data_IF_276802264652
#
_entry.id   IF_276802264652
#
_cell.length_a   1.000
_cell.length_b   1.000
_cell.length_c   1.000
_cell.angle_alpha   90.00
_cell.angle_beta   90.00
_cell.angle_gamma   90.00
#
_symmetry.space_group_name_H-M   'P 1'
#
loop_
_entity.id
_entity.type
_entity.pdbx_description
1 polymer ?
#
# COMPACT_ATOMS: atom_id res chain seq x y z
N UNK A 1 0.06 4.30 -13.00
CA UNK A 1 -1.34 4.35 -12.63
C UNK A 1 -1.80 2.67 -12.42
N UNK A 2 -2.56 1.96 -13.52
CA UNK A 2 -3.13 1.10 -13.77
C UNK A 2 -2.60 -0.20 -12.82
N UNK A 3 -1.21 -0.09 -12.80
CA UNK A 3 -0.80 -1.56 -12.03
C UNK A 3 -1.09 -1.39 -10.81
N UNK A 4 -1.29 -0.36 -9.68
CA UNK A 4 -1.73 0.17 -8.53
C UNK A 4 -2.32 0.64 -8.50
N UNK A 5 -3.63 0.63 -9.30
CA UNK A 5 -5.61 0.69 -8.77
C UNK A 5 -5.45 -1.01 -8.95
N UNK A 6 -5.12 -1.68 -9.64
CA UNK A 6 -5.68 -3.07 -9.90
C UNK A 6 -5.19 -3.77 -8.79
N UNK A 7 -3.13 -3.53 -8.01
CA UNK A 7 -3.04 -4.36 -7.17
C UNK A 7 -3.85 -3.37 -5.57
N UNK A 8 -4.41 -2.37 -5.34
CA UNK A 8 -5.43 -1.97 -4.75
C UNK A 8 -6.50 -2.16 -4.59
N UNK A 9 -7.49 -2.59 -5.64
CA UNK A 9 -8.60 -4.14 -5.95
C UNK A 9 -8.68 -4.90 -5.56
N UNK A 10 -7.29 -5.64 -5.49
CA UNK A 10 -7.21 -6.90 -5.51
C UNK A 10 -7.11 -7.08 -3.89
N UNK A 11 -5.68 -6.46 -3.46
CA UNK A 11 -5.70 -6.05 -1.71
C UNK A 11 -6.89 -5.66 -1.27
N UNK A 12 -8.15 -4.82 -1.51
CA UNK A 12 -9.34 -4.65 -1.10
C UNK A 12 -9.94 -5.73 -1.13
N UNK A 13 -10.39 -6.46 -2.19
CA UNK A 13 -11.42 -7.75 -2.54
C UNK A 13 -10.96 -9.23 -2.05
N UNK A 14 -9.49 -9.56 -2.24
CA UNK A 14 -9.03 -10.94 -1.49
C UNK A 14 -9.40 -11.18 -0.12
N UNK A 15 -9.48 -10.00 1.04
CA UNK A 15 -9.84 -10.81 2.27
C UNK A 15 -11.24 -10.54 2.27
N UNK A 16 -12.35 -10.30 0.78
CA UNK A 16 -13.44 -10.86 1.07
C UNK A 16 -13.94 -12.55 0.73
N UNK A 17 -13.11 -12.94 -0.09
CA UNK A 17 -13.38 -14.29 -0.02
C UNK A 17 -13.12 -15.52 1.04
N UNK A 18 -12.02 -15.36 2.00
CA UNK A 18 -11.55 -15.92 3.31
C UNK A 18 -12.86 -15.45 4.52
N UNK A 19 -13.37 -14.15 4.15
CA UNK A 19 -14.43 -14.11 5.02
C UNK A 19 -15.74 -14.58 4.97
N UNK A 20 -16.00 -14.46 3.24
CA UNK A 20 -17.00 -15.14 2.71
C UNK A 20 -17.01 -16.43 2.77
N UNK A 21 -16.03 -16.47 2.98
CA UNK A 21 -16.36 -19.06 3.03
C UNK A 21 -16.35 -19.01 4.98
N UNK A 22 -15.21 -18.47 5.62
CA UNK A 22 -15.69 -18.75 7.51
C UNK A 22 -17.43 -18.46 7.12
N UNK A 23 -18.12 -17.63 6.89
CA UNK A 23 -19.13 -16.98 7.21
C UNK A 23 -20.14 -18.51 7.22
N UNK A 24 -20.03 -18.69 5.37
CA UNK A 24 -21.25 -19.93 5.29
C UNK A 24 -20.62 -21.22 5.36
N UNK A 25 -19.46 -21.11 6.22
CA UNK A 25 -19.17 -22.72 7.17
C UNK A 25 -19.70 -22.95 8.62
N UNK A 26 -19.24 -21.74 9.24
CA UNK A 26 -19.47 -21.91 10.81
C UNK A 26 -20.26 -20.33 11.11
N UNK A 27 -21.42 -19.94 10.97
CA UNK A 27 -22.19 -19.05 11.31
C UNK A 27 -22.47 -18.73 12.69
N UNK A 28 -22.22 -19.54 13.53
CA UNK A 28 -22.63 -19.24 15.22
C UNK A 28 -20.95 -19.13 15.78
N UNK A 29 -19.99 -19.75 15.52
CA UNK A 29 -19.26 -19.20 15.87
C UNK A 29 -18.06 -18.08 14.53
N UNK A 30 -18.76 -17.65 14.04
CA UNK A 30 -17.96 -16.81 13.34
C UNK A 30 -17.29 -15.53 13.94
N UNK A 31 -16.00 -15.89 13.74
CA UNK A 31 -15.16 -15.14 14.31
C UNK A 31 -14.19 -14.46 13.18
N UNK A 32 -13.20 -13.12 13.21
CA UNK A 32 -12.44 -12.48 12.50
C UNK A 32 -11.12 -13.41 12.49
N UNK A 33 -11.20 -14.58 11.63
CA UNK A 33 -9.51 -14.99 11.80
C UNK A 33 -8.32 -14.46 10.91
N UNK A 34 -7.81 -14.03 11.27
CA UNK A 34 -6.92 -12.51 10.64
C UNK A 34 -5.58 -14.15 10.01
N UNK A 35 -5.45 -14.64 9.99
CA UNK A 35 -4.31 -15.96 9.77
C UNK A 35 -4.45 -16.13 8.49
N UNK A 36 -5.66 -16.64 8.07
CA UNK A 36 -5.97 -17.23 6.59
C UNK A 36 -6.11 -15.69 5.74
N UNK A 37 -6.85 -14.73 6.38
CA UNK A 37 -6.79 -13.90 4.73
C UNK A 37 -5.01 -13.15 5.07
N UNK A 38 -4.10 -13.54 5.45
CA UNK A 38 -2.52 -13.30 5.58
C UNK A 38 -2.26 -14.09 4.45
N UNK A 39 -3.02 -15.36 5.00
CA UNK A 39 -1.82 -16.07 4.10
C UNK A 39 -2.18 -16.04 2.34
N UNK A 40 -4.13 -15.80 2.23
CA UNK A 40 -4.16 -15.56 1.27
C UNK A 40 -3.88 -14.53 0.67
N UNK A 41 -3.92 -13.15 1.15
CA UNK A 41 -3.04 -12.53 0.76
C UNK A 41 -1.24 -12.36 0.32
N UNK A 42 -0.74 -12.95 1.06
CA UNK A 42 0.49 -13.28 0.96
C UNK A 42 0.42 -14.41 -0.91
N UNK A 43 -0.11 -15.09 -0.97
CA UNK A 43 -0.46 -16.46 -1.89
C UNK A 43 -0.63 -15.03 -3.11
N UNK A 44 -1.64 -14.22 -2.89
CA UNK A 44 -1.89 -13.77 -3.83
C UNK A 44 -0.84 -12.74 -4.51
N UNK A 45 -0.07 -12.16 -3.68
CA UNK A 45 1.06 -11.49 -3.59
C UNK A 45 2.05 -11.78 -4.22
N UNK A 46 2.81 -12.84 -3.55
CA UNK A 46 3.38 -13.66 -4.28
C UNK A 46 3.11 -14.43 -6.41
N UNK A 47 1.84 -14.88 -6.32
CA UNK A 47 1.32 -14.49 -7.56
C UNK A 47 1.72 -13.44 -8.40
N UNK A 48 1.64 -12.75 -7.68
CA UNK A 48 1.45 -10.71 -8.95
C UNK A 48 2.76 -10.66 -8.81
N UNK A 49 3.81 -11.22 -7.61
CA UNK A 49 5.25 -10.59 -8.17
C UNK A 49 5.51 -11.12 -9.20
N UNK A 50 5.11 -12.81 -8.86
CA UNK A 50 6.28 -13.69 -10.10
C UNK A 50 5.14 -13.28 -11.55
N UNK A 51 3.81 -12.69 -11.66
CA UNK A 51 3.47 -12.67 -13.37
C UNK A 51 4.44 -11.36 -13.60
N UNK A 52 3.95 -10.22 -12.93
CA UNK A 52 3.41 -9.19 -13.39
C UNK A 52 5.07 -8.33 -13.09
N UNK A 53 5.77 -8.74 -12.75
CA UNK A 53 7.41 -8.90 -12.70
C UNK A 53 7.76 -8.96 -14.16
N UNK A 54 7.67 -9.82 -14.76
CA UNK A 54 7.69 -9.47 -16.47
C UNK A 54 7.36 -8.60 -17.29
N UNK A 55 6.37 -7.99 -16.88
CA UNK A 55 5.20 -7.00 -17.73
C UNK A 55 5.41 -5.08 -17.19
N UNK A 56 5.95 -5.03 -16.23
CA UNK A 56 6.03 -3.75 -15.97
C UNK A 56 7.34 -2.77 -15.66
N UNK A 57 8.07 -2.57 -16.14
CA UNK A 57 9.14 -2.23 -16.87
C UNK A 57 10.31 -1.64 -16.06
N UNK A 58 9.90 -1.72 -15.13
CA UNK A 58 10.59 -0.88 -13.57
C UNK A 58 12.10 -1.38 -13.61
N UNK A 59 12.46 -0.58 -12.80
CA UNK A 59 14.01 -0.24 -12.18
C UNK A 59 13.85 -1.52 -11.14
N UNK A 60 15.49 -1.93 -10.77
CA UNK A 60 15.37 -2.90 -10.02
C UNK A 60 15.04 -2.12 -8.45
N UNK A 61 15.33 -1.24 -7.67
CA UNK A 61 14.46 -0.59 -6.88
C UNK A 61 13.65 0.01 -6.61
N UNK A 62 12.63 -0.18 -7.84
CA UNK A 62 11.05 0.36 -7.61
C UNK A 62 10.72 -0.74 -7.39
N UNK A 63 11.20 -2.24 -7.87
CA UNK A 63 10.77 -4.06 -7.73
C UNK A 63 11.06 -4.13 -6.57
N UNK A 64 11.88 -3.89 -5.68
CA UNK A 64 12.06 -4.34 -4.19
C UNK A 64 11.16 -3.32 -3.11
N UNK A 65 11.08 -1.76 -3.53
CA UNK A 65 10.08 -1.09 -3.28
C UNK A 65 8.71 -1.56 -3.09
N UNK A 66 8.33 -1.83 -3.91
CA UNK A 66 7.40 -2.02 -4.35
C UNK A 66 6.58 -3.81 -3.51
N UNK A 67 7.66 -4.71 -4.09
CA UNK A 67 7.88 -6.25 -3.45
C UNK A 67 7.58 -5.77 -1.92
N UNK A 68 8.39 -4.95 -1.57
CA UNK A 68 7.87 -4.97 0.26
C UNK A 68 6.74 -4.68 0.77
N UNK A 69 6.19 -3.15 0.04
CA UNK A 69 5.01 -2.82 0.10
C UNK A 69 4.05 -4.11 0.13
N UNK A 70 3.74 -4.91 -0.79
CA UNK A 70 2.81 -6.03 -0.99
C UNK A 70 3.04 -6.77 0.06
N UNK A 71 4.75 -7.47 0.78
CA UNK A 71 4.36 -8.22 1.89
C UNK A 71 4.06 -7.61 3.24
N UNK A 72 4.23 -6.24 2.95
CA UNK A 72 4.28 -5.73 3.95
C UNK A 72 2.38 -4.98 4.44
N UNK A 73 1.38 -5.23 3.06
CA UNK A 73 0.60 -5.14 3.34
C UNK A 73 -0.51 -6.54 3.41
N UNK A 74 0.26 -7.64 3.38
CA UNK A 74 -0.10 -8.74 3.47
C UNK A 74 -0.59 -8.99 4.97
N UNK A 75 0.22 -7.98 5.92
CA UNK A 75 0.19 -8.38 7.54
C UNK A 75 -0.45 -7.02 7.80
N UNK A 76 -1.42 -5.82 7.17
CA UNK A 76 -2.10 -4.96 7.51
C UNK A 76 -3.35 -6.12 8.17
N UNK A 77 -3.98 -6.50 7.64
CA UNK A 77 -5.01 -7.44 8.34
C UNK A 77 -4.73 -8.04 9.94
N UNK A 78 -3.65 -8.37 9.78
CA UNK A 78 -3.05 -8.73 11.51
C UNK A 78 -3.16 -8.10 12.25
N UNK A 79 -2.13 -6.92 12.07
CA UNK A 79 -2.08 -5.83 12.39
C UNK A 79 -3.47 -4.97 13.26
N UNK A 80 -4.01 -5.07 12.37
CA UNK A 80 -6.15 -4.31 12.39
C UNK A 80 -6.55 -5.12 13.18
N UNK A 81 -6.19 -6.69 13.04
CA UNK A 81 -7.22 -7.41 13.79
C UNK A 81 -6.64 -7.25 15.58
N UNK A 82 -5.53 -7.51 15.97
CA UNK A 82 -4.83 -7.60 17.48
C UNK A 82 -4.97 -5.54 17.60
N UNK A 83 -5.07 -4.90 16.99
CA UNK A 83 -5.49 -3.47 17.75
C UNK A 83 -7.01 -3.33 17.79
N UNK A 84 -8.05 -3.67 16.61
CA UNK A 84 -9.38 -3.71 17.19
C UNK A 84 -10.65 -4.63 17.75
N UNK A 85 -9.59 -5.69 18.02
CA UNK A 85 -10.21 -6.72 19.00
C UNK A 85 -9.44 -7.66 19.64
N UNK A 86 -8.97 -6.49 21.04
CA UNK A 86 -8.48 -6.91 22.09
C UNK A 86 -9.10 -8.18 22.95
N UNK A 87 -8.32 -9.50 23.40
CA UNK A 87 -9.18 -10.36 23.80
C UNK A 87 -10.27 -10.03 24.53
N UNK A 88 -10.26 -9.25 25.67
CA UNK A 88 -11.49 -8.69 26.32
C UNK A 88 -12.89 -8.12 26.27
N UNK A 89 -12.92 -7.79 24.80
CA UNK A 89 -14.06 -7.20 24.41
C UNK A 89 -14.27 -8.49 23.23
N UNK A 90 -16.25 -8.19 23.80
CA UNK A 90 -17.04 -9.62 22.66
C UNK A 90 -17.65 -8.34 21.77
N UNK A 91 -17.08 -8.36 20.57
CA UNK A 91 -18.05 -7.44 19.85
C UNK A 91 -19.25 -8.88 19.21
N UNK A 92 -19.97 -8.44 18.12
CA UNK A 92 -20.73 -9.23 17.35
C UNK A 92 -20.09 -9.33 16.29
N UNK A 93 -20.22 -10.58 15.44
CA UNK A 93 -19.68 -10.40 14.07
C UNK A 93 -19.84 -9.69 13.44
N UNK A 94 -21.32 -9.00 12.75
CA UNK A 94 -21.38 -7.75 12.34
C UNK A 94 -20.84 -6.48 12.41
N UNK A 95 -20.47 -6.59 13.61
CA UNK A 95 -19.29 -5.47 13.90
C UNK A 95 -18.35 -5.26 14.13
N UNK A 96 -18.19 -6.64 13.93
CA UNK A 96 -15.92 -6.90 13.54
C UNK A 96 -16.12 -7.06 12.45
N UNK A 97 -17.20 -7.11 11.08
CA UNK A 97 -17.07 -7.36 10.07
C UNK A 97 -16.62 -5.55 9.51
N UNK A 98 -17.95 -4.63 9.72
CA UNK A 98 -17.91 -3.66 9.74
C UNK A 98 -16.69 -2.55 9.92
N UNK A 99 -16.02 -3.21 11.19
CA UNK A 99 -14.98 -2.08 11.89
C UNK A 99 -13.51 -2.26 11.22
N UNK A 100 -13.47 -3.91 10.64
CA UNK A 100 -12.68 -4.33 10.30
C UNK A 100 -12.54 -3.88 8.97
N UNK A 101 -13.19 -4.03 7.99
CA UNK A 101 -13.56 -3.64 6.60
C UNK A 101 -13.30 -1.56 6.54
N UNK A 102 -13.92 -1.15 7.76
CA UNK A 102 -13.43 0.74 7.74
C UNK A 102 -12.04 0.61 8.04
N UNK A 103 -11.01 -0.45 8.80
CA UNK A 103 -9.74 0.22 9.23
C UNK A 103 -9.05 -0.62 7.70
N UNK A 104 -9.06 -1.58 6.78
CA UNK A 104 -8.40 -1.56 5.45
C UNK A 104 -8.46 -0.54 4.74
N UNK A 105 -9.73 -0.06 4.55
CA UNK A 105 -9.45 1.97 4.14
C UNK A 105 -9.33 2.54 4.11
N UNK A 106 -8.61 2.68 5.63
CA UNK A 106 -8.48 3.67 6.28
C UNK A 106 -6.80 3.27 5.87
N UNK A 107 -6.02 2.06 6.23
CA UNK A 107 -5.02 1.81 5.43
C UNK A 107 -4.40 1.56 4.12
N UNK A 108 -5.39 1.40 3.33
CA UNK A 108 -5.23 1.47 1.79
C UNK A 108 -4.76 2.80 1.58
N UNK A 109 -5.99 3.54 2.01
CA UNK A 109 -5.72 5.05 1.84
C UNK A 109 -4.55 5.95 2.34
N UNK A 110 -4.20 5.20 3.32
CA UNK A 110 -2.81 5.77 4.15
C UNK A 110 -1.55 5.27 3.52
N UNK A 111 -1.39 4.09 3.36
CA UNK A 111 -0.23 3.40 2.75
C UNK A 111 0.04 3.31 1.49
N UNK A 112 -1.29 3.75 0.21
CA UNK A 112 -1.08 3.45 -1.25
C UNK A 112 -1.33 4.78 -2.08
N UNK A 113 -2.43 5.99 -1.02
CA UNK A 113 -2.95 6.47 -1.71
C UNK A 113 -2.30 7.86 -1.25
N UNK A 114 -1.95 8.00 -0.12
CA UNK A 114 -1.34 9.20 0.64
C UNK A 114 -0.24 9.78 0.25
N UNK A 115 1.23 9.13 0.17
CA UNK A 115 2.05 8.73 -0.38
C UNK A 115 2.32 9.63 -1.90
N UNK A 116 1.03 9.04 -2.80
CA UNK A 116 1.23 9.63 -3.93
C UNK A 116 0.53 11.11 -3.80
N UNK A 117 -0.20 11.52 -3.37
CA UNK A 117 -1.27 12.58 -3.16
C UNK A 117 0.00 13.64 -2.57
N UNK A 118 0.37 13.55 -1.91
CA UNK A 118 1.63 14.19 -1.27
C UNK A 118 2.72 14.47 -1.74
N UNK A 119 2.79 13.66 -2.81
CA UNK A 119 4.45 13.53 -3.77
C UNK A 119 4.14 14.39 -4.63
N UNK A 120 2.76 14.24 -5.02
CA UNK A 120 2.36 15.37 -6.34
C UNK A 120 2.05 16.94 -5.70
N UNK A 121 1.44 17.00 -4.80
CA UNK A 121 1.78 18.28 -4.20
C UNK A 121 2.89 18.95 -3.94
N UNK A 122 3.96 17.81 -3.30
CA UNK A 122 5.33 17.89 -3.48
C UNK A 122 6.17 18.92 -4.91
N UNK A 123 5.61 18.22 -5.83
CA UNK A 123 6.26 18.23 -7.09
C UNK A 123 5.82 19.71 -7.86
N UNK A 124 4.04 19.74 -7.09
CA UNK A 124 3.70 21.46 -7.53
C UNK A 124 4.42 22.41 -7.01
N UNK A 125 4.68 22.31 -5.68
CA UNK A 125 5.40 23.27 -4.67
C UNK A 125 6.89 23.49 -5.71
N UNK A 126 7.45 22.53 -5.73
CA UNK A 126 9.04 22.11 -6.45
C UNK A 126 8.54 23.53 -7.74
N UNK A 127 7.27 22.54 -8.64
CA UNK A 127 7.84 23.57 -9.98
C UNK A 127 6.82 24.85 -9.60
N UNK A 128 6.28 25.55 -8.80
CA UNK A 128 5.74 26.53 -8.43
C UNK A 128 6.88 27.38 -8.23
N UNK A 129 8.15 26.89 -7.29
CA UNK A 129 9.46 27.42 -6.71
C UNK A 129 10.10 27.41 -7.57
N UNK A 130 10.72 26.81 -8.63
CA UNK A 130 11.00 26.73 -10.10
C UNK A 130 10.56 28.15 -10.88
N UNK A 131 9.11 27.74 -11.22
CA UNK A 131 8.70 29.40 -11.86
C UNK A 131 8.11 30.44 -11.81
N UNK A 132 8.41 30.94 -10.29
CA UNK A 132 8.58 31.86 -9.55
C UNK A 132 9.80 32.85 -9.49
N UNK A 133 10.80 31.58 -10.09
CA UNK A 133 12.34 32.39 -9.93
C UNK A 133 12.65 32.22 -8.39
N UNK A 134 12.17 31.47 -7.64
CA UNK A 134 12.91 31.08 -6.23
C UNK A 134 13.69 30.14 -6.16
N UNK A 135 13.73 29.40 -7.12
CA UNK A 135 15.29 28.18 -7.11
C UNK A 135 15.55 28.42 -8.38
N UNK A 136 16.72 28.82 -8.33
CA UNK A 136 17.47 29.19 -9.20
C UNK A 136 18.04 27.28 -9.52
N UNK A 137 17.95 26.86 -10.68
CA UNK A 137 18.39 25.73 -11.19
C UNK A 137 19.96 26.08 -11.47
N UNK A 138 20.87 25.34 -10.93
CA UNK A 138 22.26 25.39 -11.38
C UNK A 138 22.20 25.24 -12.54
N UNK A 139 22.80 25.58 -14.41
CA UNK A 139 22.74 25.29 -15.61
C UNK A 139 23.73 24.42 -14.86
N UNK A 140 24.06 23.25 -16.11
CA UNK A 140 24.98 21.93 -16.53
C UNK A 140 26.52 23.03 -16.81
N UNK A 141 26.42 24.46 -17.16
CA UNK A 141 27.69 24.77 -18.02
C UNK A 141 28.19 25.44 -16.18
N UNK A 142 27.33 25.73 -15.82
CA UNK A 142 27.51 26.43 -14.22
C UNK A 142 28.26 25.67 -13.35
N UNK A 143 27.72 24.08 -12.96
CA UNK A 143 27.94 22.98 -12.59
C UNK A 143 29.59 22.58 -13.08
N UNK A 144 29.62 22.57 -14.05
CA UNK A 144 30.61 22.42 -14.65
C UNK A 144 31.92 23.37 -14.14
N UNK A 145 31.70 24.37 -14.60
CA UNK A 145 32.68 25.92 -14.39
C UNK A 145 33.43 26.05 -12.90
N UNK A 146 32.13 25.14 -11.45
CA UNK A 146 32.22 25.47 -10.46
C UNK A 146 33.07 23.93 -10.25
N UNK A 147 33.13 22.90 -10.47
CA UNK A 147 34.39 21.76 -10.55
C UNK A 147 35.50 22.17 -11.27
N UNK A 148 35.55 22.94 -12.53
CA UNK A 148 36.83 23.32 -12.75
C UNK A 148 37.71 24.15 -12.04
N UNK A 149 36.76 25.47 -11.41
CA UNK A 149 37.67 26.49 -10.79
C UNK A 149 38.02 26.17 -9.21
N UNK A 150 37.34 24.74 -8.79
CA UNK A 150 38.03 23.99 -7.57
C UNK A 150 39.09 23.00 -7.54
N UNK A 151 39.29 22.94 -9.19
CA UNK A 151 40.86 22.06 -9.10
C UNK A 151 42.15 23.26 -9.30
#
# INVERSE_FOLDING_TARGET
>A
MAFKVFTLLINGLVPVIPAWFIMNSHPETAVIKPWPIVWTLLGVNVLFILIAWKHLGYTRRQRETEALMLIINAFVPLATYNWLFPAETQFSFPVQILLYCFMQVVWIVSIEIAPDWVGRIRQRKAEERALSGKQHFESREEVLKKHQNKA
#
